data_IF_709590559113
#
_entry.id   IF_709590559113
#
_cell.length_a   1.000
_cell.length_b   1.000
_cell.length_c   1.000
_cell.angle_alpha   90.00
_cell.angle_beta   90.00
_cell.angle_gamma   90.00
#
_symmetry.space_group_name_H-M   'P 1'
#
loop_
_entity.id
_entity.type
_entity.pdbx_description
1 polymer ?
#
# COMPACT_ATOMS: atom_id res chain seq x y z
N UNK A 1 -8.97 18.72 23.25
CA UNK A 1 -8.50 19.53 22.43
C UNK A 1 -8.00 19.70 21.21
N UNK A 2 -7.30 21.00 19.78
CA UNK A 2 -6.81 20.89 19.12
C UNK A 2 -5.14 20.96 19.74
N UNK A 3 -5.15 21.09 20.95
CA UNK A 3 -3.52 20.63 21.60
C UNK A 3 -3.23 19.06 22.08
N UNK A 4 -4.29 18.43 21.91
CA UNK A 4 -3.86 16.87 22.45
C UNK A 4 -4.00 16.27 21.38
N UNK A 5 -4.57 16.60 20.20
CA UNK A 5 -3.78 16.09 18.59
C UNK A 5 -2.63 16.50 18.46
N UNK A 6 -2.18 17.33 18.45
CA UNK A 6 -0.73 18.05 17.85
C UNK A 6 -0.05 16.55 18.53
N UNK A 7 -0.10 15.73 19.66
CA UNK A 7 0.44 14.79 20.51
C UNK A 7 0.61 13.32 19.45
N UNK A 8 -0.37 13.31 18.64
CA UNK A 8 -0.33 12.40 16.95
C UNK A 8 0.72 12.37 16.29
N UNK A 9 1.78 12.23 16.71
CA UNK A 9 3.26 11.75 15.61
C UNK A 9 3.24 11.26 14.25
N UNK A 10 2.77 10.38 14.22
CA UNK A 10 2.25 9.42 12.66
C UNK A 10 1.19 8.18 13.48
N UNK A 11 1.52 6.86 12.38
CA UNK A 11 1.53 5.66 12.84
C UNK A 11 2.16 4.36 11.95
N UNK A 12 1.55 3.23 11.97
CA UNK A 12 2.61 2.06 11.29
C UNK A 12 1.65 1.30 10.99
N UNK A 13 2.08 0.39 9.94
CA UNK A 13 1.40 -0.52 9.20
C UNK A 13 1.87 -1.79 9.91
N UNK A 14 1.34 -2.75 10.57
CA UNK A 14 2.29 -4.13 11.19
C UNK A 14 1.87 -5.15 10.63
N UNK A 15 2.68 -6.13 9.90
CA UNK A 15 2.83 -7.38 9.53
C UNK A 15 3.54 -8.06 10.98
N UNK A 16 2.48 -9.12 11.41
CA UNK A 16 2.70 -10.18 12.60
C UNK A 16 3.53 -11.44 12.11
N UNK A 17 4.51 -11.76 12.28
CA UNK A 17 4.83 -12.88 11.38
C UNK A 17 4.69 -14.23 12.33
N UNK A 18 3.52 -14.50 13.15
CA UNK A 18 2.99 -16.26 13.36
C UNK A 18 2.68 -16.61 11.82
N UNK A 19 2.71 -15.99 10.59
CA UNK A 19 1.91 -16.54 9.62
C UNK A 19 2.75 -16.13 8.45
N UNK A 20 3.55 -15.05 8.54
CA UNK A 20 4.17 -14.52 7.76
C UNK A 20 5.72 -14.71 7.56
N UNK A 21 6.72 -14.87 6.50
CA UNK A 21 7.77 -15.34 6.17
C UNK A 21 8.09 -14.82 4.78
N UNK A 22 9.50 -15.31 4.43
CA UNK A 22 9.88 -14.65 3.21
C UNK A 22 9.25 -14.78 2.35
N UNK A 23 8.87 -16.35 1.89
CA UNK A 23 7.54 -16.63 0.82
C UNK A 23 6.14 -15.94 0.72
N UNK A 24 6.01 -14.94 1.68
CA UNK A 24 4.93 -14.50 1.63
C UNK A 24 4.98 -13.45 1.82
N UNK A 25 5.96 -12.62 2.64
CA UNK A 25 6.03 -11.07 3.88
C UNK A 25 5.62 -10.32 2.07
N UNK A 26 6.17 -9.66 0.87
CA UNK A 26 5.91 -8.85 -0.16
C UNK A 26 4.72 -8.93 -0.51
N UNK A 27 4.17 -10.32 -1.57
CA UNK A 27 2.42 -10.01 -2.15
C UNK A 27 1.64 -9.50 -0.53
N UNK A 28 1.68 -10.13 0.59
CA UNK A 28 1.19 -10.02 1.63
C UNK A 28 1.16 -8.23 2.57
N UNK A 29 1.93 -7.57 1.98
CA UNK A 29 2.89 -6.46 2.56
C UNK A 29 1.89 -5.34 1.70
N UNK A 30 2.25 -5.37 -0.11
CA UNK A 30 2.30 -4.84 -1.08
C UNK A 30 0.87 -5.35 -1.97
N UNK A 31 0.11 -4.19 -2.30
CA UNK A 31 -0.05 -2.60 -2.16
C UNK A 31 -0.94 -2.03 -0.95
N UNK A 32 -1.02 -3.02 0.11
CA UNK A 32 -1.83 -2.57 1.37
C UNK A 32 -1.29 -1.58 2.43
N UNK A 33 0.15 -2.00 2.11
CA UNK A 33 1.22 -1.04 3.43
C UNK A 33 1.14 0.49 2.74
N UNK A 34 0.83 0.73 1.03
CA UNK A 34 1.03 2.03 0.31
C UNK A 34 -0.25 2.95 0.60
N UNK A 35 -1.23 2.17 1.32
CA UNK A 35 -2.81 2.80 2.04
C UNK A 35 -2.82 3.78 2.97
N UNK A 36 -1.63 2.80 4.02
CA UNK A 36 -1.41 3.41 5.04
C UNK A 36 0.03 4.66 4.66
N UNK A 37 0.71 4.41 3.88
CA UNK A 37 1.41 5.50 3.41
C UNK A 37 1.01 6.98 3.21
N UNK A 38 0.18 6.71 2.19
CA UNK A 38 -0.91 7.63 1.48
C UNK A 38 -1.75 8.37 2.84
N UNK A 39 -2.16 7.88 3.65
CA UNK A 39 -2.95 8.43 4.82
C UNK A 39 -1.53 9.06 5.93
N UNK A 40 -0.59 8.87 5.91
CA UNK A 40 0.42 9.46 6.75
C UNK A 40 0.99 10.88 6.60
N UNK A 41 1.01 10.64 4.98
CA UNK A 41 1.70 11.49 3.99
C UNK A 41 0.58 12.70 3.76
N UNK A 42 -0.09 12.22 2.69
CA UNK A 42 -1.44 13.29 2.49
C UNK A 42 -2.22 13.98 3.52
N UNK A 43 -2.71 15.20 2.63
CA UNK A 43 -3.38 16.29 3.50
C UNK A 43 -4.94 15.13 4.39
N UNK A 44 -5.37 16.46 5.04
CA UNK A 44 -6.30 15.30 5.96
C UNK A 44 -7.45 15.30 4.88
N UNK A 45 -8.03 16.08 4.00
CA UNK A 45 -8.65 16.58 2.72
C UNK A 45 -8.85 15.60 2.07
N UNK A 46 -7.48 14.82 1.42
CA UNK A 46 -7.59 13.35 0.63
C UNK A 46 -8.10 12.20 1.18
N UNK A 47 -9.53 12.16 0.92
CA UNK A 47 -10.23 10.84 1.48
C UNK A 47 -11.05 10.20 0.67
N UNK A 48 -11.43 10.78 -0.46
CA UNK A 48 -12.16 10.12 -1.57
C UNK A 48 -11.35 8.73 -2.41
N UNK A 49 -11.94 7.67 -1.72
CA UNK A 49 -11.62 5.99 -2.00
C UNK A 49 -11.79 5.88 -3.22
N UNK A 50 -12.53 6.29 -4.50
CA UNK A 50 -12.44 5.97 -5.68
C UNK A 50 -11.14 6.93 -6.48
N UNK A 51 -11.17 7.94 -6.27
CA UNK A 51 -9.56 8.73 -6.95
C UNK A 51 -8.45 7.75 -6.04
N UNK A 52 -8.05 7.38 -5.03
CA UNK A 52 -7.39 6.28 -4.30
C UNK A 52 -7.15 5.06 -4.89
N UNK A 53 -8.10 4.52 -5.35
CA UNK A 53 -8.45 3.15 -5.91
C UNK A 53 -7.49 3.13 -7.49
N UNK A 54 -7.57 4.08 -8.13
CA UNK A 54 -7.19 4.88 -9.53
C UNK A 54 -6.17 4.51 -9.43
N UNK A 55 -5.17 5.43 -8.22
CA UNK A 55 -3.97 6.30 -8.09
C UNK A 55 -2.82 4.97 -7.77
N UNK A 56 -3.81 3.90 -6.88
CA UNK A 56 -3.28 2.69 -6.25
C UNK A 56 -3.14 1.52 -6.95
N UNK A 57 -4.08 1.30 -8.11
CA UNK A 57 -3.86 0.85 -9.15
C UNK A 57 -2.57 1.07 -9.82
N UNK A 58 -2.32 1.70 -10.26
CA UNK A 58 -1.41 2.48 -11.50
C UNK A 58 0.10 2.05 -10.34
N UNK A 59 -0.34 2.41 -9.20
CA UNK A 59 1.08 2.20 -8.23
C UNK A 59 1.65 0.89 -8.30
N UNK A 60 0.37 -0.11 -7.78
CA UNK A 60 0.65 -1.18 -8.08
C UNK A 60 1.83 -1.64 -9.37
N UNK A 61 1.09 -1.49 -10.71
CA UNK A 61 1.83 -1.68 -11.63
C UNK A 61 3.09 -1.16 -11.46
N UNK A 62 3.51 0.01 -11.12
CA UNK A 62 4.65 0.60 -11.04
C UNK A 62 5.44 -0.30 -9.95
N UNK A 63 4.90 -1.03 -8.91
CA UNK A 63 5.62 -1.85 -8.15
C UNK A 63 6.25 -2.98 -8.58
N UNK A 64 5.12 -3.45 -9.42
CA UNK A 64 5.36 -5.09 -10.22
C UNK A 64 6.53 -4.97 -11.10
N UNK A 65 6.28 -3.38 -11.89
CA UNK A 65 7.39 -3.37 -12.68
C UNK A 65 8.88 -2.56 -12.70
N UNK A 66 8.60 -2.78 -11.23
CA UNK A 66 9.89 -2.78 -10.63
C UNK A 66 10.88 -4.26 -9.65
N UNK A 67 9.45 -4.79 -10.12
CA UNK A 67 9.76 -6.75 -9.62
C UNK A 67 9.58 -6.92 -7.98
N UNK A 68 8.37 -6.09 -7.88
CA UNK A 68 7.88 -6.40 -6.20
C UNK A 68 6.98 -7.30 -6.37
N UNK A 69 6.78 -8.38 -5.67
CA UNK A 69 5.57 -9.29 -6.58
C UNK A 69 4.32 -8.45 -5.47
N UNK A 70 3.64 -7.16 -5.57
CA UNK A 70 2.77 -6.75 -5.15
C UNK A 70 1.12 -7.73 -5.61
N UNK A 71 0.62 -7.62 -4.78
CA UNK A 71 -0.81 -8.75 -4.41
C UNK A 71 -1.82 -7.81 -5.69
N UNK A 72 -2.51 -8.10 -6.68
CA UNK A 72 -4.08 -7.44 -7.44
C UNK A 72 -5.05 -6.89 -6.08
N UNK A 73 -5.26 -5.74 -6.75
CA UNK A 73 -6.39 -5.09 -5.99
C UNK A 73 -7.77 -5.75 -6.28
N UNK A 74 -8.04 -5.86 -7.33
CA UNK A 74 -9.03 -6.54 -8.01
C UNK A 74 -9.17 -7.14 -9.15
N UNK A 75 -10.15 -7.73 -10.15
CA UNK A 75 -9.95 -8.07 -11.40
C UNK A 75 -9.26 -7.47 -12.11
N UNK A 76 -8.22 -7.03 -13.08
CA UNK A 76 -7.31 -6.24 -13.68
C UNK A 76 -6.07 -6.98 -14.48
N UNK A 77 -5.67 -5.69 -14.74
CA UNK A 77 -3.86 -6.63 -15.21
C UNK A 77 -2.96 -5.14 -15.20
N UNK A 78 -1.69 -5.50 -15.56
CA UNK A 78 -0.57 -4.65 -15.63
C UNK A 78 0.31 -4.46 -17.34
N UNK A 79 -0.11 -3.71 -17.70
CA UNK A 79 0.94 -4.08 -19.31
C UNK A 79 2.22 -4.64 -19.14
N UNK A 80 3.23 -4.54 -18.04
CA UNK A 80 3.94 -5.06 -17.83
C UNK A 80 3.90 -6.64 -16.50
N UNK A 81 3.19 -7.64 -16.72
CA UNK A 81 3.12 -8.50 -15.03
C UNK A 81 4.66 -9.04 -15.06
N UNK A 82 4.68 -9.67 -13.90
CA UNK A 82 5.59 -10.22 -12.69
C UNK A 82 6.10 -11.34 -12.95
N UNK A 83 7.85 -11.45 -13.71
CA UNK A 83 8.55 -11.90 -14.70
C UNK A 83 9.04 -13.26 -13.67
N UNK A 84 8.29 -13.10 -12.00
CA UNK A 84 9.31 -13.74 -11.44
C UNK A 84 10.51 -13.92 -11.21
N UNK A 85 11.48 -14.09 -10.16
CA UNK A 85 12.98 -14.08 -10.00
C UNK A 85 13.92 -15.34 -10.77
#
# INVERSE_FOLDING_TARGET
TDDQKKLVIGGEACLWGEFVDATNLTPRLWPRACAVAERLWSAKEVTDTNDAFNRLAVHRCRLVERGIPAQPLYTSYCPREYKGI
#
